data_IF_417472272538
#
_entry.id   IF_417472272538
#
_cell.length_a   1.000
_cell.length_b   1.000
_cell.length_c   1.000
_cell.angle_alpha   90.00
_cell.angle_beta   90.00
_cell.angle_gamma   90.00
#
_symmetry.space_group_name_H-M   'P 1'
#
loop_
_entity.id
_entity.type
_entity.pdbx_description
1 polymer ?
#
# COMPACT_ATOMS: atom_id res chain seq x y z
N UNK A 1 27.49 -3.27 47.23
CA UNK A 1 26.60 -1.98 47.51
C UNK A 1 26.32 -0.54 48.71
N UNK A 2 26.57 0.37 47.31
CA UNK A 2 25.77 0.99 46.47
C UNK A 2 25.98 1.97 45.99
N UNK A 3 26.47 2.04 44.56
CA UNK A 3 27.11 3.69 43.50
C UNK A 3 25.85 4.43 43.79
N UNK A 4 25.57 5.52 43.89
CA UNK A 4 24.59 6.85 43.95
C UNK A 4 24.91 7.31 42.43
N UNK A 5 24.13 6.80 41.49
CA UNK A 5 23.44 7.48 40.47
C UNK A 5 23.78 8.63 39.91
N UNK A 6 24.01 8.39 38.62
CA UNK A 6 24.51 9.70 37.71
C UNK A 6 23.65 10.79 37.00
N UNK A 7 23.95 11.59 37.51
CA UNK A 7 23.20 12.94 36.94
C UNK A 7 23.43 13.44 35.46
N UNK A 8 22.08 13.25 34.53
CA UNK A 8 22.44 12.87 33.46
C UNK A 8 22.15 14.30 32.76
N UNK A 9 22.75 14.87 32.14
CA UNK A 9 23.14 15.15 30.76
C UNK A 9 22.02 16.74 30.48
N UNK A 10 22.27 17.96 30.70
CA UNK A 10 21.58 18.62 30.07
C UNK A 10 22.50 19.01 28.47
N UNK A 11 22.11 18.55 27.92
CA UNK A 11 22.22 19.09 26.10
C UNK A 11 21.16 19.23 25.50
N UNK A 12 21.01 20.83 25.46
CA UNK A 12 20.14 21.10 24.25
C UNK A 12 18.38 20.96 23.80
N UNK A 13 17.74 21.68 23.90
CA UNK A 13 16.38 21.96 23.65
C UNK A 13 16.37 22.11 22.20
N UNK A 14 16.50 20.53 21.54
CA UNK A 14 15.99 20.21 20.51
C UNK A 14 14.30 19.86 20.17
N UNK A 15 13.50 21.28 20.25
CA UNK A 15 12.38 20.91 19.24
C UNK A 15 12.29 20.79 17.91
N UNK A 16 12.28 19.93 17.87
CA UNK A 16 12.17 18.98 16.56
C UNK A 16 10.27 19.04 16.48
N UNK A 17 10.06 20.02 15.96
CA UNK A 17 8.85 20.09 15.45
C UNK A 17 8.45 18.91 14.09
N UNK A 18 7.54 17.99 15.03
CA UNK A 18 7.45 17.09 13.76
C UNK A 18 6.59 17.48 13.15
N UNK A 19 7.18 17.11 11.51
CA UNK A 19 6.78 17.82 10.42
C UNK A 19 4.91 17.21 10.49
N UNK A 20 4.50 17.72 10.24
CA UNK A 20 2.69 17.27 9.98
C UNK A 20 2.52 16.60 9.10
N UNK A 21 1.65 15.52 8.97
CA UNK A 21 0.72 15.09 8.04
C UNK A 21 2.11 13.55 7.78
N UNK A 22 1.80 12.69 7.62
CA UNK A 22 1.52 11.08 6.24
C UNK A 22 0.16 12.14 6.08
N UNK A 23 0.09 12.54 4.38
CA UNK A 23 -0.78 12.84 3.72
C UNK A 23 -2.14 11.73 4.02
N UNK A 24 -3.38 12.51 3.97
CA UNK A 24 -4.59 11.69 3.98
C UNK A 24 -4.43 11.12 2.46
N UNK A 25 -4.06 10.00 1.66
CA UNK A 25 -4.14 9.46 1.35
C UNK A 25 -5.75 8.23 1.70
N UNK A 26 -6.63 9.15 1.18
CA UNK A 26 -7.79 8.66 1.64
C UNK A 26 -7.70 7.25 2.06
N UNK A 27 -7.98 6.81 3.39
CA UNK A 27 -7.26 5.33 3.95
C UNK A 27 -8.53 5.02 4.02
N UNK A 28 -9.50 4.47 2.99
CA UNK A 28 -10.67 3.86 3.15
C UNK A 28 -10.42 2.91 4.58
N UNK A 29 -10.88 3.82 5.73
CA UNK A 29 -10.45 3.37 7.15
C UNK A 29 -11.25 2.21 7.08
N UNK A 30 -11.30 0.80 7.65
CA UNK A 30 -11.52 0.70 8.81
C UNK A 30 -13.02 -0.35 8.97
N UNK A 31 -13.89 0.00 7.44
CA UNK A 31 -15.05 -1.10 7.43
C UNK A 31 -14.38 -2.37 7.11
N UNK A 32 -14.71 -3.32 7.72
CA UNK A 32 -14.25 -4.75 7.05
C UNK A 32 -14.87 -4.86 5.60
N UNK A 33 -13.56 -4.56 4.60
CA UNK A 33 -14.13 -4.51 2.93
C UNK A 33 -13.95 -5.94 2.72
N UNK A 34 -14.46 -6.25 1.75
CA UNK A 34 -15.23 -7.91 1.29
C UNK A 34 -13.73 -8.17 0.86
N UNK A 35 -13.53 -9.64 0.55
CA UNK A 35 -12.70 -9.60 -0.55
C UNK A 35 -12.80 -9.32 -2.18
N UNK A 36 -14.31 -9.22 -2.58
CA UNK A 36 -14.56 -8.56 -3.84
C UNK A 36 -14.29 -7.34 -3.77
N UNK A 37 -15.03 -6.59 -2.57
CA UNK A 37 -14.63 -5.02 -2.68
C UNK A 37 -12.83 -4.55 -2.65
N UNK A 38 -12.34 -5.50 -2.26
CA UNK A 38 -10.84 -4.82 -1.88
C UNK A 38 -10.41 -5.49 -3.14
N UNK A 39 -10.54 -6.27 -4.19
CA UNK A 39 -9.88 -6.66 -5.32
C UNK A 39 -10.53 -5.99 -6.35
N UNK A 40 -12.30 -5.31 -6.27
CA UNK A 40 -12.49 -4.38 -7.19
C UNK A 40 -11.63 -2.85 -7.35
N UNK A 41 -11.42 -1.69 -6.05
CA UNK A 41 -11.02 -0.93 -5.19
C UNK A 41 -9.94 -1.23 -6.24
N UNK A 42 -8.57 -2.07 -6.48
CA UNK A 42 -7.55 -2.30 -6.18
C UNK A 42 -7.10 -2.90 -7.98
N UNK A 43 -7.87 -3.52 -8.51
CA UNK A 43 -7.96 -3.17 -10.20
C UNK A 43 -8.03 -2.12 -10.96
N UNK A 44 -9.61 -0.89 -10.02
CA UNK A 44 -10.17 0.43 -10.56
C UNK A 44 -9.11 1.12 -10.64
N UNK A 45 -7.81 1.31 -9.59
CA UNK A 45 -6.91 1.68 -8.94
C UNK A 45 -5.71 1.40 -9.78
N UNK A 46 -5.15 0.00 -10.43
CA UNK A 46 -4.28 -0.34 -11.73
C UNK A 46 -4.84 0.10 -13.01
N UNK A 47 -5.69 -0.05 -13.35
CA UNK A 47 -6.38 0.45 -14.22
C UNK A 47 -6.58 2.25 -14.50
N UNK A 48 -5.99 2.98 -14.02
CA UNK A 48 -6.16 4.14 -13.59
C UNK A 48 -7.13 5.28 -13.48
N UNK A 49 -8.25 4.06 -12.68
CA UNK A 49 -9.53 5.13 -12.25
C UNK A 49 -9.24 5.21 -11.25
N UNK A 50 -8.39 5.25 -9.96
CA UNK A 50 -8.35 5.29 -8.46
C UNK A 50 -8.59 6.44 -7.96
N UNK A 51 -8.29 7.71 -8.78
CA UNK A 51 -8.49 8.93 -8.42
C UNK A 51 -10.12 8.88 -8.74
N UNK A 52 -10.76 8.67 -9.14
CA UNK A 52 -12.37 8.68 -9.37
C UNK A 52 -13.09 7.16 -8.81
N UNK A 53 -12.48 6.75 -7.97
CA UNK A 53 -12.85 5.39 -7.50
C UNK A 53 -13.61 6.18 -6.22
N UNK A 54 -15.33 6.03 -5.77
CA UNK A 54 -15.71 6.36 -4.50
C UNK A 54 -16.53 4.79 -4.11
N UNK A 55 -16.62 4.64 -3.33
CA UNK A 55 -17.27 3.58 -2.39
C UNK A 55 -18.73 2.96 -3.38
N UNK A 56 -19.19 4.01 -3.94
CA UNK A 56 -20.36 4.06 -5.00
C UNK A 56 -20.09 2.96 -5.95
N UNK A 57 -19.02 3.45 -6.68
CA UNK A 57 -18.35 2.94 -8.09
C UNK A 57 -18.14 1.62 -7.60
N UNK A 58 -17.46 0.74 -6.12
CA UNK A 58 -17.02 0.14 -6.58
C UNK A 58 -18.00 -0.78 -6.14
N UNK A 59 -19.57 -0.75 -5.32
CA UNK A 59 -20.41 -1.78 -5.26
C UNK A 59 -21.45 -1.84 -6.24
N UNK A 60 -21.52 -0.36 -7.11
CA UNK A 60 -22.08 -0.65 -8.64
C UNK A 60 -21.45 -1.91 -9.48
N UNK A 61 -19.78 -1.83 -9.25
CA UNK A 61 -19.16 -2.22 -10.52
C UNK A 61 -19.04 -4.36 -9.40
N UNK A 62 -19.45 -4.17 -8.60
CA UNK A 62 -19.21 -5.35 -7.66
C UNK A 62 -20.76 -6.00 -8.28
N UNK A 63 -21.70 -5.17 -8.09
CA UNK A 63 -23.51 -5.41 -8.93
C UNK A 63 -23.00 -6.03 -10.22
N UNK A 64 -22.44 -5.25 -11.04
CA UNK A 64 -22.63 -5.19 -12.44
C UNK A 64 -22.06 -6.79 -12.67
N UNK A 65 -21.05 -6.68 -11.86
CA UNK A 65 -20.41 -8.58 -12.25
C UNK A 65 -21.01 -9.75 -12.01
N UNK A 66 -21.83 -9.45 -10.20
CA UNK A 66 -22.83 -10.48 -10.34
C UNK A 66 -23.88 -10.22 -11.02
N UNK A 67 -24.30 -10.21 -12.04
CA UNK A 67 -25.20 -9.75 -11.94
C UNK A 67 -24.97 -10.46 -13.32
N UNK A 68 -24.18 -10.21 -14.44
CA UNK A 68 -23.44 -10.34 -15.39
C UNK A 68 -22.82 -11.90 -15.45
N UNK A 69 -21.95 -12.51 -14.59
CA UNK A 69 -21.94 -13.69 -14.13
C UNK A 69 -22.58 -14.69 -13.38
N UNK A 70 -24.20 -13.90 -13.10
CA UNK A 70 -24.90 -14.59 -12.37
C UNK A 70 -24.66 -15.87 -11.11
N UNK A 71 -23.33 -14.58 -10.18
CA UNK A 71 -22.87 -14.95 -9.02
C UNK A 71 -23.37 -14.31 -7.95
N UNK A 72 -23.42 -15.75 -6.56
CA UNK A 72 -24.28 -14.62 -5.39
C UNK A 72 -22.86 -13.97 -5.14
N UNK A 73 -23.04 -12.98 -4.00
CA UNK A 73 -22.29 -12.24 -3.20
C UNK A 73 -21.50 -13.20 -2.89
N UNK A 74 -21.34 -13.89 -1.89
CA UNK A 74 -20.85 -15.31 -1.12
C UNK A 74 -19.80 -15.77 -2.00
N UNK A 75 -20.22 -16.11 -3.23
CA UNK A 75 -19.82 -16.89 -4.65
C UNK A 75 -18.59 -15.70 -5.01
N UNK A 76 -18.97 -14.69 -5.40
CA UNK A 76 -17.92 -13.78 -5.32
C UNK A 76 -16.64 -13.37 -4.73
N UNK A 77 -17.00 -13.03 -3.36
CA UNK A 77 -16.50 -12.89 -2.24
C UNK A 77 -15.30 -14.05 -2.11
N UNK A 78 -15.81 -15.26 -2.38
CA UNK A 78 -14.76 -16.06 -2.74
C UNK A 78 -13.81 -16.55 -3.51
N UNK A 79 -14.36 -16.34 -4.90
CA UNK A 79 -13.72 -16.28 -5.90
C UNK A 79 -12.65 -14.90 -5.99
N UNK A 80 -12.88 -13.97 -5.15
CA UNK A 80 -12.21 -12.75 -5.46
C UNK A 80 -10.85 -13.06 -4.22
N UNK A 81 -10.97 -14.25 -3.35
CA UNK A 81 -10.52 -14.50 -1.84
C UNK A 81 -9.03 -15.27 -2.62
N UNK A 82 -9.43 -16.37 -3.51
CA UNK A 82 -8.74 -17.68 -4.08
C UNK A 82 -7.98 -16.41 -5.22
N UNK A 83 -8.46 -15.56 -5.55
CA UNK A 83 -7.61 -15.34 -6.60
C UNK A 83 -6.28 -14.13 -6.19
N UNK A 84 -6.90 -13.65 -4.83
CA UNK A 84 -6.13 -12.59 -4.09
C UNK A 84 -4.74 -13.74 -3.60
N UNK A 85 -5.20 -14.70 -2.98
CA UNK A 85 -4.28 -15.89 -2.92
C UNK A 85 -3.06 -16.42 -3.98
N UNK A 86 -3.93 -17.25 -4.77
CA UNK A 86 -3.01 -17.11 -6.33
C UNK A 86 -2.39 -16.33 -6.55
N UNK A 87 -2.29 -14.74 -6.54
CA UNK A 87 -1.61 -13.46 -6.66
C UNK A 87 -0.50 -13.59 -5.82
N UNK A 88 -0.53 -13.46 -4.33
CA UNK A 88 0.29 -14.16 -3.18
C UNK A 88 1.20 -15.05 -3.52
N UNK A 89 0.76 -16.28 -3.88
CA UNK A 89 1.94 -17.08 -4.07
C UNK A 89 2.19 -17.18 -5.39
N UNK A 90 1.58 -17.34 -6.39
CA UNK A 90 2.77 -16.96 -7.53
C UNK A 90 3.74 -15.60 -7.52
N UNK A 91 3.55 -14.16 -6.84
CA UNK A 91 4.66 -13.77 -6.13
C UNK A 91 5.34 -14.35 -5.70
N UNK A 92 5.24 -15.36 -4.30
CA UNK A 92 6.40 -15.62 -4.06
C UNK A 92 7.79 -16.93 -4.53
N UNK A 93 6.47 -17.50 -5.50
CA UNK A 93 7.64 -18.04 -6.53
C UNK A 93 8.61 -17.61 -7.45
N UNK A 94 9.03 -15.92 -7.36
CA UNK A 94 9.41 -15.54 -8.17
C UNK A 94 8.93 -15.16 -9.21
N UNK A 95 8.03 -15.76 -10.35
CA UNK A 95 7.74 -15.43 -11.45
C UNK A 95 7.07 -13.95 -11.62
N UNK A 96 8.14 -13.21 -12.68
CA UNK A 96 8.06 -11.39 -12.85
C UNK A 96 6.83 -11.39 -13.49
N UNK A 97 5.87 -10.40 -12.69
CA UNK A 97 4.64 -9.99 -13.26
C UNK A 97 4.38 -9.16 -14.61
N UNK A 98 4.39 -9.85 -16.06
CA UNK A 98 4.55 -9.08 -16.99
C UNK A 98 3.97 -7.57 -16.90
N UNK A 99 4.02 -6.57 -16.67
CA UNK A 99 3.82 -5.08 -17.28
C UNK A 99 4.41 -3.97 -16.55
N UNK A 100 4.53 -4.65 -15.39
CA UNK A 100 5.27 -2.71 -14.57
C UNK A 100 6.10 -2.32 -15.43
N UNK A 101 6.23 -0.61 -15.41
CA UNK A 101 7.15 -0.47 -15.52
C UNK A 101 8.52 -0.08 -14.17
N UNK A 102 9.33 -0.75 -14.55
CA UNK A 102 10.09 -0.36 -13.23
C UNK A 102 10.54 1.44 -13.08
N UNK A 103 9.98 2.05 -11.84
CA UNK A 103 10.19 3.19 -11.89
C UNK A 103 11.83 3.14 -11.12
N UNK A 104 12.53 4.03 -11.97
CA UNK A 104 13.70 4.08 -11.83
C UNK A 104 14.18 4.24 -10.45
N UNK A 105 14.89 3.24 -9.57
CA UNK A 105 15.42 4.12 -8.75
C UNK A 105 16.78 4.87 -8.86
N UNK A 106 16.33 5.94 -8.72
CA UNK A 106 17.74 7.10 -9.12
C UNK A 106 19.17 7.04 -8.09
N UNK A 107 19.60 5.91 -7.84
CA UNK A 107 20.47 5.80 -7.08
C UNK A 107 21.61 6.93 -7.90
N UNK A 108 21.80 8.35 -7.69
CA UNK A 108 22.69 9.56 -7.64
C UNK A 108 23.82 8.98 -6.91
N UNK A 109 24.30 7.91 -7.71
CA UNK A 109 25.87 8.04 -7.03
C UNK A 109 26.66 9.24 -7.00
N UNK A 110 27.33 10.40 -5.39
CA UNK A 110 27.75 11.52 -6.11
C UNK A 110 29.48 10.82 -5.49
N UNK A 111 30.00 10.39 -6.36
CA UNK A 111 31.49 10.09 -5.79
C UNK A 111 32.58 11.36 -6.38
N UNK A 112 31.99 11.80 -4.72
CA UNK A 112 33.04 13.07 -4.83
C UNK A 112 34.56 12.27 -4.49
N UNK A 113 35.29 12.38 -5.62
CA UNK A 113 36.68 11.50 -5.45
C UNK A 113 37.49 12.50 -4.42
N UNK A 114 38.55 12.02 -3.85
CA UNK A 114 39.62 12.87 -3.00
C UNK A 114 41.06 12.86 -4.07
N UNK A 115 42.14 13.08 -3.70
CA UNK A 115 42.27 15.01 -3.37
C UNK A 115 43.51 15.48 -4.03
N UNK A 116 43.67 16.94 -4.22
CA UNK A 116 45.02 17.35 -4.62
C UNK A 116 44.87 18.77 -3.67
N UNK A 117 45.86 19.48 -2.88
CA UNK A 117 47.53 19.30 -2.95
C UNK A 117 47.87 19.43 -1.74
#
# INVERSE_FOLDING_TARGET
MIDNQVANFEEDRLIHSTPSSPQETHKLTGEVIGSAESLVGRVLAQQGLGKYCDLDLVHCAQMEMQEALDMTQEEMDLAAHELMLEERFNRKNGAPLKGQPKRGTNTRNNKSQQPLL
#
